data_IF_881535827902
#
_entry.id   IF_881535827902
#
_cell.length_a   1.000
_cell.length_b   1.000
_cell.length_c   1.000
_cell.angle_alpha   90.00
_cell.angle_beta   90.00
_cell.angle_gamma   90.00
#
_symmetry.space_group_name_H-M   'P 1'
#
loop_
_entity.id
_entity.type
_entity.pdbx_description
1 polymer ?
#
# COMPACT_ATOMS: atom_id res chain seq x y z
N UNK A 1 -9.95 -22.80 4.30
CA UNK A 1 -9.11 -21.45 4.34
C UNK A 1 -8.22 -20.57 3.62
N UNK A 2 -9.00 -19.96 2.75
CA UNK A 2 -7.76 -19.68 1.59
C UNK A 2 -8.08 -18.44 0.73
N UNK A 3 -8.14 -17.69 1.88
CA UNK A 3 -8.58 -15.97 1.23
C UNK A 3 -7.24 -15.34 1.25
N UNK A 4 -5.96 -15.56 1.29
CA UNK A 4 -4.92 -14.91 1.54
C UNK A 4 -4.25 -14.78 0.02
N UNK A 5 -4.88 -15.58 -1.22
CA UNK A 5 -4.08 -15.49 -2.04
C UNK A 5 -4.48 -14.36 -3.47
N UNK A 6 -5.60 -13.90 -2.71
CA UNK A 6 -5.93 -12.96 -3.90
C UNK A 6 -5.15 -11.44 -3.63
N UNK A 7 -4.38 -10.74 -2.30
CA UNK A 7 -3.76 -10.17 -2.05
C UNK A 7 -2.30 -10.62 -1.87
N UNK A 8 -1.78 -11.49 -1.58
CA UNK A 8 0.05 -12.45 -1.75
C UNK A 8 0.32 -11.58 -3.31
N UNK A 9 -0.41 -11.76 -4.18
CA UNK A 9 0.41 -11.29 -5.53
C UNK A 9 0.17 -10.05 -5.75
N UNK A 10 -0.69 -8.89 -5.71
CA UNK A 10 -0.81 -7.77 -5.58
C UNK A 10 0.69 -6.97 -4.81
N UNK A 11 0.39 -7.67 -3.10
CA UNK A 11 1.19 -7.34 -2.30
C UNK A 11 2.58 -7.25 -2.31
N UNK A 12 3.11 -8.76 -3.42
CA UNK A 12 4.32 -9.30 -3.82
C UNK A 12 4.73 -8.00 -4.88
N UNK A 13 4.11 -7.80 -5.98
CA UNK A 13 3.73 -6.69 -6.80
C UNK A 13 4.30 -5.21 -6.62
N UNK A 14 3.41 -4.95 -5.38
CA UNK A 14 3.67 -3.34 -4.97
C UNK A 14 4.77 -3.62 -4.26
N UNK A 15 5.69 -4.44 -3.55
CA UNK A 15 6.69 -4.56 -2.66
C UNK A 15 7.48 -4.15 -3.20
N UNK A 16 7.97 -5.19 -4.37
CA UNK A 16 8.86 -5.07 -5.73
C UNK A 16 9.11 -3.72 -6.37
N UNK A 17 7.93 -3.15 -6.62
CA UNK A 17 8.00 -1.92 -7.14
C UNK A 17 8.61 -0.54 -5.75
N UNK A 18 8.50 -0.91 -4.51
CA UNK A 18 8.78 0.15 -3.75
C UNK A 18 10.28 -0.26 -2.92
N UNK A 19 11.19 -1.14 -3.91
CA UNK A 19 12.12 -2.10 -3.69
C UNK A 19 12.99 -0.87 -4.89
N UNK A 20 12.44 -1.38 -6.07
CA UNK A 20 12.82 -1.12 -7.11
C UNK A 20 13.21 0.93 -6.79
N UNK A 21 12.12 1.30 -6.00
CA UNK A 21 11.87 2.67 -6.13
C UNK A 21 13.17 3.34 -4.55
N UNK A 22 13.62 2.42 -4.33
CA UNK A 22 13.91 2.76 -2.85
C UNK A 22 13.08 3.16 -1.37
N UNK A 23 12.21 2.72 -1.41
CA UNK A 23 11.33 2.94 -0.56
C UNK A 23 10.46 2.03 0.83
N UNK A 24 11.36 0.65 0.22
CA UNK A 24 11.03 -0.19 1.03
C UNK A 24 10.91 -0.30 2.36
N UNK A 25 11.43 0.60 3.18
CA UNK A 25 11.40 0.81 4.20
C UNK A 25 10.06 1.46 4.75
N UNK A 26 9.97 2.28 3.80
CA UNK A 26 8.05 3.02 4.34
C UNK A 26 7.45 1.76 3.64
N UNK A 27 7.66 1.26 2.71
CA UNK A 27 6.39 0.04 2.38
C UNK A 27 6.09 -0.51 3.36
N UNK A 28 7.31 -1.42 4.13
CA UNK A 28 6.81 -1.92 5.33
C UNK A 28 6.41 -1.28 6.86
N UNK A 29 6.43 -0.27 6.76
CA UNK A 29 5.46 0.80 7.74
C UNK A 29 4.15 0.71 7.34
N UNK A 30 4.15 0.93 5.86
CA UNK A 30 2.79 1.07 5.31
C UNK A 30 1.71 0.00 4.80
N UNK A 31 2.87 -1.62 5.33
CA UNK A 31 1.96 -2.53 5.02
C UNK A 31 1.10 -2.68 5.45
N UNK A 32 0.55 -2.72 6.91
CA UNK A 32 -0.42 -3.35 7.42
C UNK A 32 -1.95 -2.00 7.41
N UNK A 33 -1.58 -0.42 6.72
CA UNK A 33 -2.66 0.13 6.23
C UNK A 33 -2.86 0.03 4.87
N UNK A 34 -1.75 -0.53 3.84
CA UNK A 34 -1.97 -1.06 2.74
C UNK A 34 -3.16 -2.67 2.71
N UNK A 35 -2.48 -3.58 2.93
CA UNK A 35 -3.17 -4.93 3.66
C UNK A 35 -5.26 -4.91 4.25
N UNK A 36 -5.14 -3.61 4.99
CA UNK A 36 -6.61 -3.37 5.05
C UNK A 36 -7.29 -2.58 3.83
N UNK A 37 -6.63 -1.65 3.31
CA UNK A 37 -7.19 -1.26 1.76
C UNK A 37 -7.18 -1.90 1.43
N UNK A 38 -6.59 -2.88 0.94
CA UNK A 38 -6.73 -3.92 -0.30
C UNK A 38 -7.82 -5.24 0.02
N UNK A 39 -8.50 -5.20 1.21
CA UNK A 39 -9.58 -5.86 1.94
C UNK A 39 -10.17 -5.58 1.96
N UNK A 40 -10.65 -3.89 2.13
CA UNK A 40 -11.70 -3.66 2.09
C UNK A 40 -11.73 -3.75 0.24
N UNK A 41 -10.82 -3.53 -0.75
CA UNK A 41 -11.09 -3.76 -1.90
C UNK A 41 -11.92 -5.04 -2.68
N UNK A 42 -11.51 -5.83 -1.48
CA UNK A 42 -11.95 -7.15 -1.86
C UNK A 42 -13.18 -7.58 -1.22
N UNK A 43 -13.60 -7.02 -0.22
CA UNK A 43 -14.58 -7.09 -0.10
C UNK A 43 -15.99 -6.29 -0.95
N UNK A 44 -15.58 -5.45 -1.38
CA UNK A 44 -16.48 -4.65 -2.33
C UNK A 44 -16.57 -5.57 -3.67
N UNK A 45 -15.65 -6.52 -3.81
CA UNK A 45 -15.80 -7.77 -5.11
C UNK A 45 -14.56 -7.59 -5.85
N UNK A 46 -13.47 -6.72 -5.71
CA UNK A 46 -12.57 -6.61 -6.57
C UNK A 46 -11.52 -7.29 -6.26
N UNK A 47 -11.31 -8.26 -7.07
CA UNK A 47 -10.35 -9.35 -6.82
C UNK A 47 -9.54 -9.30 -8.28
N UNK A 48 -9.28 -8.92 -9.12
CA UNK A 48 -8.64 -8.37 -10.10
C UNK A 48 -6.57 -7.91 -9.11
N UNK A 49 -5.82 -8.80 -9.61
CA UNK A 49 -4.40 -8.41 -9.51
C UNK A 49 -4.08 -7.04 -9.76
N UNK A 50 -4.05 -7.09 -10.82
CA UNK A 50 -3.85 -5.31 -11.56
C UNK A 50 -4.64 -4.31 -11.34
N UNK A 51 -5.36 -4.28 -10.60
CA UNK A 51 -6.09 -3.57 -10.51
C UNK A 51 -5.84 -3.04 -8.54
N UNK A 52 -6.04 -3.87 -8.02
CA UNK A 52 -5.01 -4.20 -6.50
C UNK A 52 -3.91 -3.51 -6.32
N UNK A 53 -3.35 -4.18 -7.31
CA UNK A 53 -1.75 -3.71 -7.41
C UNK A 53 -1.53 -2.62 -7.58
N UNK A 54 -2.48 -1.45 -8.63
CA UNK A 54 -2.34 -0.46 -9.10
C UNK A 54 -3.39 0.48 -8.25
N UNK A 55 -4.21 -0.02 -7.70
CA UNK A 55 -4.85 0.97 -6.54
C UNK A 55 -3.92 1.15 -5.52
N UNK A 56 -3.40 0.03 -5.03
CA UNK A 56 -2.17 -0.32 -3.57
C UNK A 56 -1.10 0.77 -3.85
N UNK A 57 -0.41 0.24 -5.08
CA UNK A 57 0.73 2.14 -5.48
C UNK A 57 -0.09 3.36 -5.36
N UNK A 58 -0.80 2.87 -5.58
CA UNK A 58 -1.72 5.30 -5.56
C UNK A 58 -1.88 5.30 -3.98
N UNK A 59 -2.79 4.29 -3.05
CA UNK A 59 -2.47 4.69 -2.16
C UNK A 59 -1.25 4.50 -1.32
N UNK A 60 -0.08 3.78 -1.51
CA UNK A 60 1.12 4.11 -0.70
C UNK A 60 1.38 5.75 -1.36
N UNK A 61 1.28 6.05 -2.87
CA UNK A 61 2.16 7.20 -3.04
C UNK A 61 1.21 8.24 -2.26
N UNK A 62 -0.13 8.23 -2.21
CA UNK A 62 -0.27 9.47 -0.99
C UNK A 62 -0.19 9.00 -0.18
N UNK A 63 -0.22 8.15 1.13
CA UNK A 63 0.27 7.78 2.26
C UNK A 63 1.50 8.34 2.18
N UNK A 64 2.78 8.08 1.75
CA UNK A 64 3.90 8.68 1.92
C UNK A 64 3.90 9.99 1.16
N UNK A 65 3.25 10.68 0.29
CA UNK A 65 3.54 12.14 0.04
C UNK A 65 2.43 13.00 0.87
N UNK A 66 1.19 12.83 1.29
CA UNK A 66 1.06 13.28 2.71
C UNK A 66 1.66 13.24 3.68
N UNK A 67 2.22 12.42 4.29
CA UNK A 67 3.04 12.59 5.15
C UNK A 67 4.21 13.57 5.56
N UNK A 68 4.64 13.61 4.31
CA UNK A 68 5.60 15.02 3.88
C UNK A 68 4.70 16.34 4.48
N UNK A 69 3.50 16.56 5.21
CA UNK A 69 3.12 17.61 5.39
C UNK A 69 3.00 17.54 6.77
N UNK A 70 2.98 16.56 7.54
CA UNK A 70 3.45 16.38 9.16
C UNK A 70 4.80 16.90 9.42
N UNK A 71 5.10 18.43 9.05
CA UNK A 71 6.08 18.81 10.16
C UNK A 71 5.31 19.65 10.86
N UNK A 72 6.37 19.25 12.34
CA UNK A 72 5.55 19.86 13.53
C UNK A 72 6.62 21.26 13.35
N UNK A 73 5.79 22.58 12.38
CA UNK A 73 5.91 23.79 12.92
C UNK A 73 6.20 23.90 14.55
N UNK A 74 7.65 23.78 14.58
CA UNK A 74 7.74 24.02 16.63
C UNK A 74 7.91 25.48 16.45
N UNK A 75 6.95 25.78 16.85
CA UNK A 75 6.79 27.36 17.75
C UNK A 75 7.83 27.67 18.31
N UNK A 76 9.29 28.59 17.70
CA UNK A 76 9.94 29.43 19.01
C UNK A 76 9.40 30.60 18.92
#
# INVERSE_FOLDING_TARGET
MVQITVLETPIARIKETCELTGIADKFDRALPELETFLEVQVAKGEVRETRLTFDGLCYLRRLLTGAVLQSPENAE
#
